data_IF_591005783911
#
_entry.id   IF_591005783911
#
_cell.length_a   1.000
_cell.length_b   1.000
_cell.length_c   1.000
_cell.angle_alpha   90.00
_cell.angle_beta   90.00
_cell.angle_gamma   90.00
#
_symmetry.space_group_name_H-M   'P 1'
#
loop_
_entity.id
_entity.type
_entity.pdbx_description
1 polymer ?
#
# COMPACT_ATOMS: atom_id res chain seq x y z
N UNK A 1 7.99 -46.16 -51.63
CA UNK A 1 8.73 -46.00 -50.69
C UNK A 1 7.79 -45.19 -49.77
N UNK A 2 7.42 -46.08 -48.38
CA UNK A 2 6.70 -45.17 -48.00
C UNK A 2 7.45 -44.50 -46.44
N UNK A 3 7.66 -43.93 -45.71
CA UNK A 3 7.09 -43.41 -44.01
C UNK A 3 6.81 -41.97 -44.00
N UNK A 4 5.46 -41.94 -43.46
CA UNK A 4 4.93 -41.19 -42.14
C UNK A 4 5.15 -40.97 -41.09
N UNK A 5 5.38 -40.21 -39.93
CA UNK A 5 5.24 -40.24 -38.91
C UNK A 5 5.84 -38.87 -37.85
N UNK A 6 4.58 -37.90 -37.81
CA UNK A 6 3.55 -37.93 -36.46
C UNK A 6 4.29 -38.04 -35.12
N UNK A 7 4.10 -36.61 -34.74
CA UNK A 7 4.89 -36.40 -33.20
C UNK A 7 4.58 -35.12 -32.97
N UNK A 8 3.23 -34.96 -33.04
CA UNK A 8 2.80 -33.25 -32.14
C UNK A 8 2.97 -33.69 -30.55
N UNK A 9 3.79 -33.76 -29.80
CA UNK A 9 3.55 -33.44 -28.27
C UNK A 9 3.18 -32.57 -27.65
N UNK A 10 1.50 -33.10 -27.74
CA UNK A 10 0.73 -32.01 -26.88
C UNK A 10 1.15 -32.26 -24.99
N UNK A 11 1.90 -30.98 -24.85
CA UNK A 11 2.29 -30.99 -23.39
C UNK A 11 0.75 -30.74 -22.69
N UNK A 12 0.12 -31.60 -21.97
CA UNK A 12 -1.22 -31.62 -21.51
C UNK A 12 -0.87 -30.23 -20.17
N UNK A 13 -1.84 -29.77 -20.28
CA UNK A 13 -1.35 -28.27 -19.60
C UNK A 13 -2.91 -28.81 -18.43
N UNK A 14 -2.16 -29.05 -17.11
CA UNK A 14 -2.81 -29.29 -16.31
C UNK A 14 -3.29 -28.18 -15.46
N UNK A 15 -4.24 -28.01 -15.80
CA UNK A 15 -4.91 -26.73 -14.83
C UNK A 15 -5.01 -26.95 -13.31
N UNK A 16 -3.86 -26.25 -12.98
CA UNK A 16 -3.81 -26.00 -11.40
C UNK A 16 -4.95 -25.02 -11.35
N UNK A 17 -6.32 -25.39 -10.80
CA UNK A 17 -7.12 -24.60 -9.94
C UNK A 17 -6.81 -23.64 -8.96
N UNK A 18 -6.63 -22.74 -9.45
CA UNK A 18 -6.52 -21.56 -8.09
C UNK A 18 -7.36 -21.86 -6.77
N UNK A 19 -7.10 -22.65 -5.91
CA UNK A 19 -7.67 -22.58 -4.37
C UNK A 19 -6.79 -21.68 -3.56
N UNK A 20 -8.20 -20.73 -4.13
CA UNK A 20 -8.92 -19.28 -2.90
C UNK A 20 -8.50 -19.88 -0.91
N UNK A 21 -7.41 -20.02 -0.86
CA UNK A 21 -7.36 -20.19 0.85
C UNK A 21 -5.63 -19.18 1.23
N UNK A 22 -5.90 -18.13 0.92
CA UNK A 22 -5.38 -17.42 2.52
C UNK A 22 -5.86 -15.78 2.30
N UNK A 23 -5.76 -15.01 3.48
CA UNK A 23 -5.84 -13.50 3.25
C UNK A 23 -4.52 -13.10 2.18
N UNK A 24 -4.99 -12.43 1.25
CA UNK A 24 -4.32 -11.36 0.28
C UNK A 24 -2.80 -11.75 0.01
N UNK A 25 -2.90 -13.33 -0.22
CA UNK A 25 -1.18 -13.52 -0.05
C UNK A 25 -0.97 -13.81 -2.01
N UNK A 26 -1.02 -12.93 -2.49
CA UNK A 26 -1.24 -13.31 -4.11
C UNK A 26 0.83 -13.79 -4.60
N UNK A 27 0.74 -15.05 -5.23
CA UNK A 27 2.03 -15.68 -5.43
C UNK A 27 2.13 -15.00 -7.15
N UNK A 28 3.79 -15.05 -7.02
CA UNK A 28 3.92 -14.34 -8.66
C UNK A 28 5.62 -15.41 -9.03
N UNK A 29 5.95 -15.64 -9.74
CA UNK A 29 6.99 -16.25 -10.47
C UNK A 29 7.91 -14.75 -11.81
N UNK A 30 8.69 -14.87 -11.46
CA UNK A 30 9.93 -14.49 -12.48
C UNK A 30 9.39 -14.53 -14.09
N UNK A 31 9.18 -14.07 -14.81
CA UNK A 31 9.05 -14.16 -16.30
C UNK A 31 9.57 -12.92 -17.21
N UNK A 32 10.33 -13.48 -18.77
CA UNK A 32 10.72 -12.83 -19.54
C UNK A 32 9.74 -12.33 -20.40
N UNK A 33 9.79 -10.63 -20.17
CA UNK A 33 9.03 -9.57 -21.37
C UNK A 33 9.50 -9.01 -21.98
N UNK A 34 9.44 -9.65 -23.43
CA UNK A 34 10.14 -9.55 -24.31
C UNK A 34 11.86 -9.12 -23.92
N UNK A 35 12.65 -7.72 -23.92
CA UNK A 35 13.90 -8.07 -23.21
C UNK A 35 13.95 -7.83 -22.31
N UNK A 36 13.49 -7.50 -21.08
CA UNK A 36 13.43 -7.35 -19.62
C UNK A 36 13.06 -8.18 -18.76
N UNK A 37 12.83 -8.61 -17.74
CA UNK A 37 12.61 -9.53 -16.62
C UNK A 37 11.60 -8.48 -15.94
N UNK A 38 10.19 -9.52 -15.62
CA UNK A 38 9.28 -9.09 -14.83
C UNK A 38 8.32 -9.88 -13.86
N UNK A 39 7.81 -9.52 -12.83
CA UNK A 39 6.99 -10.33 -11.94
C UNK A 39 5.57 -10.82 -12.49
N UNK A 40 5.55 -11.71 -12.71
CA UNK A 40 4.54 -12.02 -12.96
C UNK A 40 3.46 -12.53 -11.84
N UNK A 41 2.24 -11.93 -11.70
CA UNK A 41 1.28 -12.85 -10.63
C UNK A 41 -0.02 -12.90 -11.61
N UNK A 42 -0.56 -13.56 -10.47
CA UNK A 42 -2.00 -14.10 -11.12
C UNK A 42 -2.89 -13.10 -11.11
N UNK A 43 -3.98 -13.23 -11.85
CA UNK A 43 -5.21 -12.66 -12.44
C UNK A 43 -5.95 -12.26 -11.19
N UNK A 44 -5.88 -12.82 -9.98
CA UNK A 44 -7.15 -12.66 -8.77
C UNK A 44 -5.97 -10.98 -8.26
N UNK A 45 -5.37 -11.13 -8.43
CA UNK A 45 -4.18 -9.49 -8.14
C UNK A 45 -4.92 -8.51 -8.55
N UNK A 46 -4.71 -8.49 -9.84
CA UNK A 46 -5.17 -7.34 -10.58
C UNK A 46 -6.95 -7.24 -10.72
N UNK A 47 -7.89 -8.13 -10.33
CA UNK A 47 -9.30 -7.26 -10.11
C UNK A 47 -9.15 -7.60 -9.04
N UNK A 48 -8.86 -7.71 -7.85
CA UNK A 48 -8.83 -7.67 -6.84
C UNK A 48 -8.31 -5.93 -5.97
N UNK A 49 -7.15 -5.64 -6.79
CA UNK A 49 -6.07 -4.68 -6.75
C UNK A 49 -6.11 -3.78 -7.91
N UNK A 50 -7.11 -3.31 -8.08
CA UNK A 50 -6.80 -2.84 -9.81
C UNK A 50 -5.74 -1.61 -9.88
N UNK A 51 -5.54 -0.81 -8.69
CA UNK A 51 -4.01 -0.23 -8.85
C UNK A 51 -2.85 -0.41 -9.34
N UNK A 52 -2.85 -1.74 -9.33
CA UNK A 52 -1.44 -2.21 -9.90
C UNK A 52 -1.40 -2.63 -11.10
N UNK A 53 -2.14 -2.29 -11.87
CA UNK A 53 -2.54 -2.59 -13.72
C UNK A 53 -1.81 -1.47 -14.21
N UNK A 54 -1.80 -0.43 -12.98
CA UNK A 54 -0.46 0.76 -14.14
C UNK A 54 0.88 1.05 -13.94
N UNK A 55 1.30 2.23 -13.63
CA UNK A 55 2.76 2.40 -13.77
C UNK A 55 3.07 1.80 -11.57
N UNK A 56 3.92 1.33 -11.60
CA UNK A 56 4.62 1.05 -9.95
C UNK A 56 5.87 1.46 -9.72
N UNK A 57 5.83 1.75 -8.84
CA UNK A 57 6.91 2.03 -8.49
C UNK A 57 7.69 0.90 -6.99
N UNK A 58 9.22 0.35 -7.17
CA UNK A 58 9.43 -0.70 -6.36
C UNK A 58 10.67 -0.38 -5.43
N UNK A 59 10.48 -0.25 -4.14
CA UNK A 59 11.42 -0.14 -2.99
C UNK A 59 11.99 -1.45 -2.57
N UNK A 60 13.27 -1.11 -2.14
CA UNK A 60 13.92 -2.38 -1.45
C UNK A 60 13.84 -2.52 0.19
N UNK A 61 13.37 -2.87 0.80
CA UNK A 61 12.94 -2.52 2.33
C UNK A 61 13.68 -3.18 3.16
N UNK A 62 14.97 -4.73 2.59
CA UNK A 62 15.61 -5.25 3.30
C UNK A 62 16.24 -6.57 2.12
N UNK A 63 16.54 -7.56 2.35
CA UNK A 63 16.83 -8.59 1.51
C UNK A 63 16.29 -9.24 1.75
N UNK A 64 15.67 -9.73 0.19
CA UNK A 64 14.78 -10.64 -0.35
C UNK A 64 13.09 -10.17 0.43
N UNK A 65 13.00 -8.40 0.40
CA UNK A 65 11.61 -8.21 0.96
C UNK A 65 11.57 -6.80 -0.34
N UNK A 66 10.90 -6.24 -1.13
CA UNK A 66 10.15 -5.15 -1.71
C UNK A 66 8.57 -4.97 -1.29
N UNK A 67 8.60 -3.62 -1.43
CA UNK A 67 7.31 -3.02 -1.25
C UNK A 67 7.25 -2.18 -2.82
N UNK A 68 5.77 -2.97 -2.79
CA UNK A 68 5.62 -2.24 -4.51
C UNK A 68 4.26 -1.11 -4.03
N UNK A 69 4.45 -0.38 -4.28
CA UNK A 69 3.73 0.58 -4.63
C UNK A 69 2.90 1.31 -5.69
N UNK A 70 1.87 0.89 -5.96
CA UNK A 70 0.62 1.54 -7.53
C UNK A 70 1.25 3.31 -7.03
N UNK A 71 1.79 3.57 -8.20
CA UNK A 71 1.74 5.33 -8.57
C UNK A 71 0.03 5.41 -9.39
N UNK A 72 -1.11 5.77 -8.08
CA UNK A 72 -2.32 5.73 -9.44
C UNK A 72 -1.58 7.29 -9.96
N UNK A 73 -1.69 7.26 -11.67
CA UNK A 73 -1.53 8.79 -12.16
C UNK A 73 -1.80 9.74 -11.26
N UNK A 74 -1.61 10.91 -11.02
CA UNK A 74 -1.38 11.78 -10.43
C UNK A 74 -3.16 12.62 -11.05
N UNK A 75 -4.33 12.19 -10.55
CA UNK A 75 -5.12 12.95 -10.29
C UNK A 75 -4.57 14.52 -9.89
N UNK A 76 -4.43 14.91 -10.32
CA UNK A 76 -4.25 16.10 -10.05
C UNK A 76 -4.89 16.82 -9.53
N UNK A 77 -5.56 16.60 -8.23
CA UNK A 77 -6.17 17.07 -6.99
C UNK A 77 -4.88 17.93 -7.09
N UNK A 78 -5.13 19.24 -6.86
CA UNK A 78 -4.92 20.47 -6.38
C UNK A 78 -5.52 20.52 -4.66
N UNK A 79 -4.71 19.70 -4.19
CA UNK A 79 -4.75 19.75 -2.69
C UNK A 79 -3.53 21.29 -2.95
N UNK A 80 -4.11 22.04 -2.72
CA UNK A 80 -3.28 23.31 -1.69
C UNK A 80 -2.86 22.56 -1.18
N UNK A 81 -1.57 22.20 -0.61
CA UNK A 81 -1.03 21.35 0.62
C UNK A 81 -0.96 22.50 1.42
N UNK A 82 -2.10 23.03 2.38
CA UNK A 82 -1.91 24.19 3.66
C UNK A 82 -0.35 23.81 3.84
N UNK A 83 -0.10 25.52 3.75
CA UNK A 83 1.03 25.57 3.79
C UNK A 83 1.60 25.63 6.13
N UNK A 84 0.68 25.85 6.66
CA UNK A 84 0.76 25.38 7.56
C UNK A 84 0.90 23.90 7.98
N UNK A 85 -0.23 22.99 7.98
CA UNK A 85 -0.08 22.04 7.49
C UNK A 85 1.31 21.26 7.25
N UNK A 86 2.09 21.87 6.36
CA UNK A 86 2.98 20.79 5.63
C UNK A 86 4.08 21.08 6.56
N UNK A 87 4.21 22.67 7.12
CA UNK A 87 5.02 23.01 7.63
C UNK A 87 5.53 22.35 9.03
N UNK A 88 3.91 21.72 9.85
CA UNK A 88 3.60 21.55 11.06
C UNK A 88 4.23 19.76 10.54
N UNK A 89 3.85 19.42 9.51
CA UNK A 89 4.33 17.61 9.21
C UNK A 89 5.82 17.57 9.48
N UNK A 90 6.48 18.46 8.59
CA UNK A 90 8.08 19.02 8.57
C UNK A 90 8.98 18.95 10.04
N UNK A 91 7.94 19.98 10.85
CA UNK A 91 8.67 20.16 11.79
C UNK A 91 8.75 18.63 13.17
N UNK A 92 7.53 17.72 12.95
CA UNK A 92 7.33 16.62 13.62
C UNK A 92 8.45 15.51 12.84
N UNK A 93 8.01 15.88 11.47
CA UNK A 93 9.46 14.70 11.35
C UNK A 93 10.69 14.88 11.22
N UNK A 94 11.10 16.12 11.78
CA UNK A 94 12.75 16.64 11.79
C UNK A 94 12.61 16.06 13.58
N UNK A 95 11.61 16.11 14.61
CA UNK A 95 11.72 15.83 15.85
C UNK A 95 11.60 14.07 15.89
N UNK A 96 10.75 13.82 14.95
CA UNK A 96 10.84 12.15 15.18
C UNK A 96 12.44 11.89 14.85
N UNK A 97 12.90 12.13 13.82
CA UNK A 97 14.38 12.07 13.57
C UNK A 97 15.46 12.11 14.68
N UNK A 98 15.00 13.10 15.69
CA UNK A 98 16.20 13.91 16.77
C UNK A 98 15.82 13.30 18.10
N UNK A 99 14.72 12.84 18.47
CA UNK A 99 14.46 11.74 19.53
C UNK A 99 13.59 10.98 19.01
N UNK A 100 14.13 9.67 18.50
CA UNK A 100 13.12 8.35 18.46
C UNK A 100 12.30 8.06 19.42
N UNK A 101 13.14 8.11 20.75
CA UNK A 101 12.98 7.64 22.15
C UNK A 101 11.61 8.54 22.81
N UNK A 102 10.93 9.72 21.86
CA UNK A 102 9.55 9.64 22.55
C UNK A 102 8.72 9.41 21.73
N UNK A 103 8.74 8.04 20.63
CA UNK A 103 8.29 7.55 19.94
C UNK A 103 7.55 6.33 20.79
N UNK A 104 6.59 6.57 21.56
CA UNK A 104 6.10 5.41 22.38
C UNK A 104 4.94 4.37 21.73
N UNK A 105 5.00 3.54 22.08
CA UNK A 105 3.59 2.62 21.92
C UNK A 105 2.66 3.17 22.26
N UNK A 106 1.45 3.35 21.72
CA UNK A 106 -0.16 3.29 22.04
C UNK A 106 -0.27 2.60 22.97
N UNK A 107 -0.70 2.82 24.37
CA UNK A 107 -0.99 1.02 25.05
C UNK A 107 -2.56 1.77 25.99
N UNK A 108 -2.45 0.41 26.61
CA UNK A 108 -3.95 1.09 27.30
C UNK A 108 -3.77 2.09 28.04
N UNK A 109 -2.48 1.98 29.21
CA UNK A 109 -2.65 3.38 30.02
C UNK A 109 -2.51 4.54 29.91
N UNK A 110 -1.83 4.49 28.56
CA UNK A 110 -2.03 5.67 27.72
C UNK A 110 -3.68 6.28 27.14
N UNK A 111 -4.40 5.23 26.43
CA UNK A 111 -5.73 5.46 26.81
C UNK A 111 -6.32 5.73 27.62
N UNK A 112 -6.39 5.45 28.82
CA UNK A 112 -7.13 5.55 30.27
C UNK A 112 -6.78 7.06 30.13
N UNK A 113 -5.45 7.53 30.68
CA UNK A 113 -4.89 8.96 30.46
C UNK A 113 -5.66 10.27 29.68
N UNK A 114 -5.55 9.49 28.59
CA UNK A 114 -5.86 10.76 27.52
C UNK A 114 -7.66 10.38 27.57
N UNK A 115 -8.08 9.81 28.16
CA UNK A 115 -9.41 9.50 28.10
C UNK A 115 -9.99 10.35 29.62
N UNK A 116 -9.05 10.62 30.47
CA UNK A 116 -9.32 10.88 31.98
C UNK A 116 -9.14 12.76 31.53
N UNK A 117 -7.93 13.15 30.61
CA UNK A 117 -7.50 14.26 29.80
C UNK A 117 -8.82 15.09 29.69
N UNK A 118 -9.24 14.35 28.61
CA UNK A 118 -10.77 14.84 27.52
C UNK A 118 -11.79 14.42 27.94
N UNK A 119 -11.96 14.08 29.62
CA UNK A 119 -13.19 13.73 30.12
C UNK A 119 -13.68 15.08 30.39
N UNK A 120 -13.87 15.87 30.39
CA UNK A 120 -14.27 16.86 30.23
C UNK A 120 -14.61 18.30 29.33
N UNK A 121 -13.97 17.33 28.45
CA UNK A 121 -14.16 18.39 26.84
C UNK A 121 -15.64 17.72 26.08
N UNK A 122 -16.42 18.28 26.54
CA UNK A 122 -18.01 18.33 25.31
C UNK A 122 -17.66 18.81 24.09
N UNK A 123 -17.29 17.18 23.22
CA UNK A 123 -17.30 17.80 21.78
C UNK A 123 -18.58 16.96 21.19
N UNK A 124 -18.97 17.59 19.98
CA UNK A 124 -19.49 17.19 19.27
C UNK A 124 -19.19 16.76 18.00
N UNK A 125 -19.33 15.63 17.30
CA UNK A 125 -18.43 15.42 15.66
C UNK A 125 -19.51 16.35 15.14
N UNK A 126 -20.82 16.96 15.11
CA UNK A 126 -21.50 18.01 14.26
C UNK A 126 -21.46 19.51 15.16
N UNK A 127 -20.69 19.89 16.18
CA UNK A 127 -20.51 21.25 16.54
C UNK A 127 -19.99 21.92 15.82
N UNK A 128 -20.88 23.04 14.46
CA UNK A 128 -20.27 24.11 14.44
C UNK A 128 -19.04 24.69 15.10
N UNK A 129 -17.68 24.73 14.59
CA UNK A 129 -16.36 25.31 15.33
C UNK A 129 -16.21 26.97 14.99
N UNK A 130 -17.60 27.03 14.42
CA UNK A 130 -17.04 28.38 13.95
C UNK A 130 -15.97 28.87 12.82
N UNK A 131 -16.41 29.93 11.32
CA UNK A 131 -15.03 30.69 10.89
C UNK A 131 -14.82 31.68 11.86
N UNK A 132 -14.83 31.75 13.39
CA UNK A 132 -14.42 32.78 13.80
C UNK A 132 -12.55 32.88 13.99
N UNK A 133 -12.23 33.80 12.98
CA UNK A 133 -10.67 33.89 13.07
C UNK A 133 -10.43 34.62 14.57
N UNK A 134 -10.19 34.01 15.33
CA UNK A 134 -9.36 34.88 16.62
C UNK A 134 -8.22 36.40 16.10
N UNK A 135 -8.88 37.17 16.06
CA UNK A 135 -8.01 38.48 15.96
C UNK A 135 -6.88 38.30 16.59
#
# INVERSE_FOLDING_TARGET
MAKVKVGVRQKKRERAVATVRDAGVYHGKQAKTGNSLGLRFERALFRSHPEFSGEVEARIIGPGRMLVVANPEPKRRNTEEDPVLSSFMSFLAAAMQHSPEHITPLDAGVMERIGTLVSNVNTSPEEDLGDEALI
#
